data_IF_907562292296
#
_entry.id   IF_907562292296
#
_cell.length_a   1.000
_cell.length_b   1.000
_cell.length_c   1.000
_cell.angle_alpha   90.00
_cell.angle_beta   90.00
_cell.angle_gamma   90.00
#
_symmetry.space_group_name_H-M   'P 1'
#
loop_
_entity.id
_entity.type
_entity.pdbx_description
1 polymer ?
#
# COMPACT_ATOMS: atom_id res chain seq x y z
N UNK A 1 -3.44 -9.13 -1.32
CA UNK A 1 -4.37 -8.33 -0.71
C UNK A 1 -4.14 -6.51 -1.39
N UNK A 2 -5.46 -6.00 -0.95
CA UNK A 2 -5.97 -4.59 -1.28
C UNK A 2 -6.40 -3.79 -0.66
N UNK A 3 -5.88 -2.80 0.09
CA UNK A 3 -5.89 -1.61 1.09
C UNK A 3 -6.49 -0.45 0.02
N UNK A 4 -7.94 -0.23 0.40
CA UNK A 4 -8.70 0.89 -0.20
C UNK A 4 -7.83 2.07 0.54
N UNK A 5 -8.23 3.18 -0.01
CA UNK A 5 -8.76 4.64 0.25
C UNK A 5 -9.63 5.42 1.15
N UNK A 6 -8.97 6.42 1.90
CA UNK A 6 -9.56 7.10 2.59
C UNK A 6 -11.36 6.85 2.36
N UNK A 7 -12.03 7.05 3.14
CA UNK A 7 -13.82 7.09 2.99
C UNK A 7 -14.24 6.15 1.75
N UNK A 8 -13.01 5.38 1.33
CA UNK A 8 -13.81 4.20 0.71
C UNK A 8 -14.08 2.87 1.34
N UNK A 9 -13.73 1.52 0.16
CA UNK A 9 -14.26 0.58 0.89
C UNK A 9 -13.55 -1.13 0.39
N UNK A 10 -13.54 -1.83 0.63
CA UNK A 10 -12.88 -3.23 -0.18
C UNK A 10 -13.80 -3.43 -1.29
N UNK A 11 -15.09 -3.28 -1.40
CA UNK A 11 -15.74 -3.56 -2.56
C UNK A 11 -15.43 -2.86 -3.43
N UNK A 12 -15.35 -1.50 -3.21
CA UNK A 12 -14.41 -0.44 -4.37
C UNK A 12 -12.94 -1.50 -4.98
N UNK A 13 -12.31 -1.39 -4.20
CA UNK A 13 -10.72 -1.65 -4.66
C UNK A 13 -11.04 -3.11 -5.00
N UNK A 14 -11.49 -3.92 -4.80
CA UNK A 14 -11.50 -5.66 -5.26
C UNK A 14 -11.66 -5.59 -6.79
N UNK A 15 -11.96 -4.51 -7.74
CA UNK A 15 -12.07 -4.56 -9.00
C UNK A 15 -11.05 -4.51 -9.87
N UNK A 16 -10.15 -4.30 -9.05
CA UNK A 16 -8.39 -4.35 -9.58
C UNK A 16 -8.23 -5.01 -9.84
N UNK A 17 -8.92 -6.48 -9.40
CA UNK A 17 -8.35 -7.98 -9.71
C UNK A 17 -8.77 -8.05 -11.36
N UNK A 18 -9.71 -7.53 -11.48
CA UNK A 18 -9.60 -7.76 -13.07
C UNK A 18 -9.12 -7.53 -13.98
N UNK A 19 -8.17 -6.79 -13.61
CA UNK A 19 -7.37 -6.04 -14.43
C UNK A 19 -5.73 -6.49 -14.68
N UNK A 20 -5.84 -7.54 -13.23
CA UNK A 20 -4.39 -8.08 -13.07
C UNK A 20 -4.39 -9.16 -13.90
N UNK A 21 -3.38 -9.58 -14.38
CA UNK A 21 -3.00 -10.76 -15.25
C UNK A 21 -1.87 -11.76 -14.14
N UNK A 22 -2.74 -12.12 -13.16
CA UNK A 22 -2.67 -13.57 -12.39
C UNK A 22 -3.67 -14.37 -12.78
N UNK A 23 -3.12 -16.01 -12.70
CA UNK A 23 -4.52 -16.46 -12.56
C UNK A 23 -5.13 -17.03 -11.79
N UNK A 24 -6.36 -16.69 -11.68
CA UNK A 24 -7.75 -16.29 -11.40
C UNK A 24 -7.87 -18.27 -10.17
N UNK A 25 -7.39 -19.09 -11.16
CA UNK A 25 -7.71 -20.15 -10.47
C UNK A 25 -6.57 -20.57 -8.85
N UNK A 26 -5.38 -19.97 -9.07
CA UNK A 26 -4.36 -20.31 -8.14
C UNK A 26 -3.96 -18.89 -7.34
N UNK A 27 -4.52 -18.09 -7.70
CA UNK A 27 -4.67 -16.53 -6.74
C UNK A 27 -5.73 -16.42 -5.93
N UNK A 28 -5.55 -15.65 -4.79
CA UNK A 28 -6.74 -15.34 -3.66
C UNK A 28 -6.70 -13.84 -4.06
N UNK A 29 -7.42 -13.08 -3.77
CA UNK A 29 -7.73 -11.76 -3.98
C UNK A 29 -8.34 -11.20 -2.85
N UNK A 30 -8.01 -10.28 -1.97
CA UNK A 30 -8.55 -10.12 -0.80
C UNK A 30 -8.78 -8.37 -0.30
N UNK A 31 -9.76 -8.20 -0.10
CA UNK A 31 -9.77 -6.53 -0.15
C UNK A 31 -11.12 -6.23 1.08
N UNK A 32 -9.90 -6.08 2.28
CA UNK A 32 -11.12 -6.20 3.74
C UNK A 32 -11.60 -4.43 4.05
N UNK A 33 -12.97 -4.54 4.25
CA UNK A 33 -12.95 -2.87 4.81
C UNK A 33 -11.99 -2.47 5.72
N UNK A 34 -11.55 -1.25 5.80
CA UNK A 34 -10.37 -1.01 7.30
C UNK A 34 -11.61 -0.57 8.56
N UNK A 35 -11.09 -1.03 9.57
CA UNK A 35 -11.55 -1.46 10.87
C UNK A 35 -12.68 0.02 11.78
N UNK A 36 -12.45 1.45 10.96
CA UNK A 36 -13.47 2.71 11.29
C UNK A 36 -13.93 2.85 10.00
N UNK A 37 -15.26 3.34 10.44
CA UNK A 37 -16.28 3.86 9.51
C UNK A 37 -15.12 5.79 9.15
N UNK A 38 -15.65 5.86 8.23
CA UNK A 38 -14.69 7.48 7.71
C UNK A 38 -15.37 8.71 8.28
N UNK A 39 -14.97 9.66 8.87
CA UNK A 39 -15.28 10.55 9.57
C UNK A 39 -16.49 11.62 8.61
N UNK A 40 -15.50 11.72 7.04
CA UNK A 40 -16.25 12.86 6.29
C UNK A 40 -17.23 11.84 5.51
N UNK A 41 -17.22 10.84 5.43
CA UNK A 41 -17.56 10.09 4.41
C UNK A 41 -18.43 8.34 5.34
N UNK A 42 -19.85 8.57 5.60
CA UNK A 42 -20.71 7.53 5.86
C UNK A 42 -20.81 6.31 5.42
N UNK A 43 -20.36 5.98 4.25
CA UNK A 43 -20.52 5.12 3.98
C UNK A 43 -19.25 3.91 2.95
N UNK A 44 -17.98 4.71 4.07
CA UNK A 44 -17.00 4.51 3.60
C UNK A 44 -15.79 4.47 4.83
N UNK A 45 -14.86 3.74 4.74
CA UNK A 45 -13.78 3.27 5.93
C UNK A 45 -12.71 3.89 5.78
N UNK A 46 -11.54 3.83 7.25
CA UNK A 46 -10.66 4.16 7.02
C UNK A 46 -10.15 3.83 7.68
N UNK A 47 -8.75 3.49 7.53
CA UNK A 47 -7.26 2.53 8.50
C UNK A 47 -7.21 3.52 9.65
N UNK A 48 -7.24 4.71 9.54
CA UNK A 48 -6.85 5.62 10.97
C UNK A 48 -7.83 6.99 10.40
N UNK A 49 -7.54 7.52 11.89
CA UNK A 49 -8.06 9.40 11.68
C UNK A 49 -7.01 10.37 10.72
N UNK A 50 -7.57 11.18 9.82
CA UNK A 50 -6.77 12.13 9.08
C UNK A 50 -7.17 13.43 9.43
N UNK A 51 -7.71 14.30 10.80
CA UNK A 51 -8.44 15.22 10.86
C UNK A 51 -7.27 16.49 10.95
N UNK A 52 -6.24 15.73 11.51
CA UNK A 52 -5.85 17.10 12.04
C UNK A 52 -4.49 17.16 10.68
N UNK A 53 -3.94 15.84 10.37
CA UNK A 53 -2.67 15.63 9.74
C UNK A 53 -1.95 15.86 10.15
N UNK A 54 -1.27 15.87 11.48
CA UNK A 54 -0.22 16.12 12.22
C UNK A 54 0.71 14.48 12.05
N UNK A 55 2.18 15.13 12.40
CA UNK A 55 2.97 13.81 12.69
C UNK A 55 2.50 12.75 13.81
N UNK A 56 2.22 13.33 14.95
CA UNK A 56 1.42 12.49 15.69
C UNK A 56 0.47 11.59 15.87
N UNK A 57 -0.56 12.23 14.78
CA UNK A 57 -1.46 11.78 14.64
C UNK A 57 -1.52 10.20 13.68
N UNK A 58 -0.88 10.78 12.72
CA UNK A 58 0.14 9.67 11.57
C UNK A 58 0.30 8.84 12.35
N UNK A 59 1.50 9.04 13.31
CA UNK A 59 2.04 7.80 13.82
C UNK A 59 1.30 6.82 14.82
N UNK A 60 0.38 7.47 15.77
CA UNK A 60 -0.65 7.12 16.46
C UNK A 60 -1.06 5.90 15.29
N UNK A 61 -1.84 6.33 14.57
CA UNK A 61 -3.10 6.54 13.67
C UNK A 61 -2.22 5.18 12.53
N UNK A 62 -0.52 5.23 12.27
CA UNK A 62 -0.80 4.23 11.27
C UNK A 62 0.29 2.82 12.36
N UNK A 63 0.59 3.05 13.80
CA UNK A 63 0.67 1.94 14.72
C UNK A 63 -0.59 1.36 15.10
N UNK A 64 -1.12 1.83 15.09
CA UNK A 64 -2.62 1.51 15.62
C UNK A 64 -3.49 0.34 14.26
N UNK A 65 -3.16 0.84 12.77
CA UNK A 65 -3.68 0.01 12.02
C UNK A 65 -2.35 -1.01 11.26
N UNK A 66 -1.57 -1.21 11.70
CA UNK A 66 -0.16 -1.65 11.52
C UNK A 66 -0.98 -3.19 12.40
N UNK A 67 -1.18 -3.03 13.58
CA UNK A 67 -1.94 -4.51 14.36
C UNK A 67 -3.05 -4.74 14.05
N UNK A 68 -3.81 -3.86 13.19
CA UNK A 68 -5.17 -4.26 12.05
C UNK A 68 -4.77 -5.67 11.01
N UNK A 69 -3.56 -4.61 10.34
CA UNK A 69 -3.22 -5.59 9.07
C UNK A 69 -2.62 -6.82 9.25
N UNK A 70 -1.81 -6.71 10.80
CA UNK A 70 -1.22 -8.23 10.54
C UNK A 70 -2.14 -8.91 10.95
N UNK A 71 -3.33 -8.86 11.57
CA UNK A 71 -4.24 -9.71 11.80
C UNK A 71 -4.51 -10.10 10.88
N UNK A 72 -5.25 -9.16 9.79
CA UNK A 72 -5.39 -9.81 8.69
C UNK A 72 -4.79 -10.68 8.11
N UNK A 73 -3.29 -10.36 7.58
CA UNK A 73 -2.22 -10.90 7.09
C UNK A 73 -2.43 -12.29 7.28
N UNK A 74 -2.26 -12.52 8.99
CA UNK A 74 -2.28 -13.84 9.88
C UNK A 74 -3.68 -14.26 9.48
N UNK A 75 -4.65 -14.43 9.86
CA UNK A 75 -5.88 -14.83 9.29
C UNK A 75 -5.77 -15.26 8.01
N UNK A 76 -4.93 -14.07 6.39
CA UNK A 76 -4.87 -14.55 5.19
C UNK A 76 -3.90 -16.00 5.21
N UNK A 77 -2.84 -15.95 5.97
CA UNK A 77 -1.94 -17.36 5.93
C UNK A 77 -2.71 -18.43 6.73
N UNK A 78 -3.52 -18.50 7.39
CA UNK A 78 -4.34 -19.16 7.65
C UNK A 78 -5.34 -20.12 7.16
N UNK A 79 -6.46 -19.13 6.45
CA UNK A 79 -7.48 -19.39 5.84
C UNK A 79 -7.19 -20.01 4.46
N UNK A 80 -5.48 -19.62 3.76
CA UNK A 80 -4.94 -19.93 2.62
C UNK A 80 -3.78 -21.16 2.53
N UNK A 81 -3.49 -21.40 3.69
CA UNK A 81 -2.23 -22.00 3.46
C UNK A 81 -1.01 -21.40 2.90
N UNK A 82 -0.95 -19.77 2.63
CA UNK A 82 0.07 -18.79 2.34
C UNK A 82 1.06 -18.71 3.13
N UNK A 83 2.39 -18.57 2.70
CA UNK A 83 3.61 -17.71 3.67
C UNK A 83 3.37 -15.98 3.02
N UNK A 84 4.02 -15.38 3.90
CA UNK A 84 3.93 -13.61 3.84
C UNK A 84 4.91 -13.49 2.47
N UNK A 85 5.98 -14.24 2.17
CA UNK A 85 6.43 -14.76 0.76
C UNK A 85 5.63 -14.46 -0.62
N UNK A 86 4.61 -15.14 -0.42
CA UNK A 86 3.47 -15.15 -1.34
C UNK A 86 2.58 -14.39 -1.24
N UNK A 87 2.57 -13.04 -0.43
CA UNK A 87 1.79 -11.69 -0.27
C UNK A 87 2.37 -10.76 -1.20
N UNK A 88 1.74 -10.25 -2.32
CA UNK A 88 1.48 -8.84 -2.32
C UNK A 88 0.65 -8.23 -1.59
N UNK A 89 0.88 -6.76 -1.10
CA UNK A 89 -0.04 -6.06 -0.44
C UNK A 89 0.30 -4.29 -1.64
N UNK A 90 -1.16 -4.34 -2.19
CA UNK A 90 -1.31 -3.21 -2.79
C UNK A 90 -2.07 -2.15 -2.26
N UNK A 91 -2.21 -1.12 -2.04
CA UNK A 91 -2.41 -0.14 -1.26
C UNK A 91 -2.74 1.48 -2.46
N UNK A 92 -3.99 1.86 -2.24
CA UNK A 92 -4.39 2.90 -2.74
C UNK A 92 -4.42 4.16 -1.70
N UNK A 93 -3.82 5.39 -1.91
CA UNK A 93 -3.95 6.23 -1.23
C UNK A 93 -3.50 6.56 0.04
N UNK A 94 -4.48 6.17 1.49
CA UNK A 94 -4.42 6.04 2.75
C UNK A 94 -3.68 4.69 3.26
N UNK A 95 -3.94 3.66 2.27
CA UNK A 95 -4.47 2.28 2.14
C UNK A 95 -2.53 2.12 1.88
N UNK A 96 -2.28 3.08 0.97
CA UNK A 96 -0.55 2.76 0.60
C UNK A 96 0.15 3.35 1.47
N UNK A 97 0.12 4.26 2.19
CA UNK A 97 0.50 4.46 3.73
C UNK A 97 0.61 3.89 4.65
N UNK A 98 0.35 3.02 4.54
CA UNK A 98 -0.57 1.92 5.57
C UNK A 98 0.66 0.44 5.03
N UNK A 99 0.59 0.20 3.36
CA UNK A 99 1.29 -1.15 3.05
C UNK A 99 2.68 -0.49 2.88
N UNK A 100 2.67 0.56 2.75
CA UNK A 100 4.49 0.56 3.02
C UNK A 100 4.86 0.97 4.14
N UNK A 101 4.46 1.95 5.11
CA UNK A 101 4.62 1.60 6.92
C UNK A 101 4.62 0.29 7.17
N UNK A 102 4.05 -0.63 7.28
CA UNK A 102 3.57 -2.23 7.46
C UNK A 102 4.92 -2.72 6.72
N UNK A 103 4.89 -2.77 5.67
CA UNK A 103 6.53 -3.40 4.66
C UNK A 103 7.85 -3.17 5.09
N UNK A 104 7.97 -2.17 5.48
CA UNK A 104 8.95 -1.12 6.16
C UNK A 104 9.81 -1.38 7.50
N UNK A 105 9.06 -2.03 8.50
CA UNK A 105 8.50 -2.54 9.59
C UNK A 105 8.47 -3.71 9.91
N UNK A 106 8.27 -4.68 8.87
CA UNK A 106 7.65 -6.17 8.95
C UNK A 106 9.27 -6.68 8.88
N UNK A 107 9.16 -7.86 9.71
CA UNK A 107 10.40 -9.31 10.07
C UNK A 107 10.50 -9.80 8.59
N UNK A 108 8.90 -9.64 8.32
CA UNK A 108 8.90 -10.59 7.39
C UNK A 108 9.28 -11.07 5.91
N UNK A 109 9.32 -11.62 5.31
CA UNK A 109 9.23 -10.90 3.32
C UNK A 109 7.98 -11.40 2.86
N UNK A 110 7.83 -10.08 1.94
CA UNK A 110 6.30 -9.92 1.25
C UNK A 110 6.88 -9.91 -0.32
N UNK A 111 6.00 -10.98 -0.93
CA UNK A 111 6.78 -10.83 -2.73
C UNK A 111 7.09 -9.19 -3.28
N UNK A 112 5.80 -8.51 -2.87
CA UNK A 112 5.63 -6.94 -3.32
C UNK A 112 4.83 -6.03 -2.37
N UNK A 113 5.24 -4.70 -2.21
CA UNK A 113 4.52 -4.12 -1.60
C UNK A 113 4.12 -3.13 -2.82
N UNK A 114 2.95 -3.24 -2.91
CA UNK A 114 2.99 -1.89 -4.32
C UNK A 114 1.77 -0.38 -3.81
N UNK A 115 2.32 0.44 -3.83
CA UNK A 115 2.62 2.04 -3.51
C UNK A 115 1.69 2.74 -4.17
N UNK A 116 0.33 2.78 -4.57
CA UNK A 116 -0.53 3.68 -5.44
C UNK A 116 -1.22 5.26 -5.37
N UNK A 117 -0.83 6.18 -5.26
CA UNK A 117 -1.15 7.56 -5.08
C UNK A 117 -1.13 7.50 -3.52
N UNK A 118 0.02 7.43 -2.94
CA UNK A 118 0.06 7.69 -1.49
C UNK A 118 1.61 7.62 -1.27
N UNK A 119 1.66 8.25 0.30
CA UNK A 119 3.16 7.92 0.52
C UNK A 119 3.47 8.27 1.85
N UNK A 120 4.41 8.08 2.78
CA UNK A 120 4.72 8.45 3.84
C UNK A 120 5.77 9.53 4.32
N UNK A 121 4.97 10.69 5.09
CA UNK A 121 5.88 11.79 4.82
C UNK A 121 7.14 11.41 5.50
N UNK A 122 8.31 12.39 5.04
CA UNK A 122 9.41 12.06 5.36
C UNK A 122 9.74 11.95 7.59
N UNK A 123 9.34 12.52 8.21
CA UNK A 123 9.40 12.92 9.29
C UNK A 123 9.01 10.98 9.83
N UNK A 124 7.85 10.21 8.97
CA UNK A 124 7.31 9.46 9.47
C UNK A 124 8.79 8.39 9.37
N UNK A 125 8.85 8.56 7.69
CA UNK A 125 10.14 7.61 7.91
C UNK A 125 11.59 7.23 8.23
N UNK A 126 12.25 8.43 8.90
CA UNK A 126 12.61 8.05 9.68
C UNK A 126 13.07 8.25 11.06
N UNK A 127 11.54 7.91 11.64
CA UNK A 127 11.49 7.66 12.53
C UNK A 127 11.42 5.82 12.68
N UNK A 128 11.27 5.05 11.56
CA UNK A 128 10.99 3.69 11.41
C UNK A 128 11.96 2.90 12.10
N UNK A 129 11.38 1.67 12.05
CA UNK A 129 12.36 0.59 13.07
C UNK A 129 12.62 -0.23 11.72
N UNK A 130 13.44 -0.33 10.67
CA UNK A 130 13.90 -0.73 9.34
C UNK A 130 14.15 -2.53 9.92
N UNK A 131 13.78 -3.24 9.47
CA UNK A 131 13.97 -4.68 9.19
C UNK A 131 14.80 -5.08 8.05
N UNK A 132 15.67 -6.14 7.92
CA UNK A 132 16.62 -6.52 6.95
C UNK A 132 15.15 -7.55 5.79
N UNK A 133 14.59 -7.45 5.31
CA UNK A 133 13.94 -7.94 4.32
C UNK A 133 14.30 -8.01 3.13
N UNK A 134 13.58 -9.08 1.76
CA UNK A 134 13.85 -8.79 0.32
C UNK A 134 12.67 -8.63 -0.05
N UNK A 135 11.58 -7.93 0.57
CA UNK A 135 10.53 -7.12 -0.07
C UNK A 135 10.72 -6.46 -1.31
N UNK A 136 10.21 -6.18 -2.60
CA UNK A 136 10.55 -5.31 -3.18
C UNK A 136 9.12 -4.61 -3.39
N UNK A 137 9.50 -3.35 -3.52
CA UNK A 137 8.80 -1.71 -3.56
C UNK A 137 8.43 -1.49 -4.74
N UNK A 138 7.01 -0.95 -5.18
CA UNK A 138 6.42 -0.50 -6.37
C UNK A 138 5.78 0.85 -5.98
N UNK A 139 6.47 1.62 -6.17
CA UNK A 139 5.82 3.36 -6.16
C UNK A 139 5.13 3.79 -7.27
N UNK A 140 3.78 3.99 -7.58
CA UNK A 140 3.52 4.61 -8.50
C UNK A 140 2.78 5.87 -7.98
N UNK A 141 2.69 7.07 -8.95
CA UNK A 141 2.26 8.26 -8.25
C UNK A 141 1.85 9.47 -9.77
N UNK A 142 0.29 9.69 -9.83
CA UNK A 142 0.34 10.52 -10.70
C UNK A 142 0.72 11.93 -10.30
N UNK A 143 1.31 12.74 -11.43
CA UNK A 143 2.14 14.13 -11.42
C UNK A 143 1.27 15.02 -11.42
N UNK A 144 0.30 15.33 -11.21
CA UNK A 144 -1.04 16.15 -11.48
C UNK A 144 -1.89 15.40 -10.04
N UNK A 145 -1.04 14.86 -9.72
CA UNK A 145 -2.14 14.13 -8.18
C UNK A 145 -2.03 16.10 -7.09
N UNK A 146 -3.19 16.40 -7.41
CA UNK A 146 -3.80 17.60 -6.31
C UNK A 146 -4.24 16.84 -4.87
N UNK A 147 -4.23 15.56 -4.13
CA UNK A 147 -4.91 15.31 -3.31
C UNK A 147 -2.87 15.00 -2.23
N UNK A 148 -2.50 14.16 -2.73
CA UNK A 148 -1.09 13.76 -2.52
C UNK A 148 -0.18 14.58 -3.03
N UNK A 149 1.14 15.32 -2.99
CA UNK A 149 1.85 15.28 -3.42
C UNK A 149 3.08 14.40 -4.33
N UNK A 150 3.41 14.66 -5.44
CA UNK A 150 4.57 13.64 -6.34
C UNK A 150 5.60 13.75 -5.65
N UNK A 151 6.20 15.03 -4.61
CA UNK A 151 7.17 14.98 -4.33
C UNK A 151 7.42 14.11 -3.48
N UNK A 152 6.17 13.79 -2.60
CA UNK A 152 6.34 12.73 -1.03
C UNK A 152 6.78 11.49 -1.77
N UNK A 153 6.25 10.89 -2.75
CA UNK A 153 6.63 9.80 -3.58
C UNK A 153 8.28 9.53 -4.05
N UNK A 154 8.65 10.92 -4.15
CA UNK A 154 9.68 10.78 -4.56
C UNK A 154 10.42 10.44 -3.72
N UNK A 155 10.77 11.73 -2.55
CA UNK A 155 11.04 11.17 -1.18
C UNK A 155 11.14 9.86 0.18
N UNK A 156 9.94 9.22 -0.88
CA UNK A 156 9.83 8.10 -0.22
C UNK A 156 10.88 6.73 -1.00
N UNK A 157 11.20 7.39 -2.28
CA UNK A 157 12.07 6.35 -3.27
C UNK A 157 13.53 6.45 -2.61
N UNK A 158 13.98 7.93 -2.15
CA UNK A 158 15.44 8.18 -2.13
C UNK A 158 15.14 7.82 -0.92
N UNK A 159 14.50 7.61 0.52
CA UNK A 159 14.53 6.92 1.35
C UNK A 159 15.06 5.80 1.22
N UNK A 160 14.43 4.57 0.31
CA UNK A 160 14.29 3.16 -0.22
C UNK A 160 15.65 2.75 -0.47
N UNK A 161 16.11 3.92 -1.80
CA UNK A 161 17.62 3.90 -2.03
C UNK A 161 18.28 3.99 -1.13
N UNK A 162 18.50 5.15 -0.11
CA UNK A 162 19.36 5.24 0.76
C UNK A 162 19.32 4.18 1.44
N UNK A 163 18.23 3.40 2.16
CA UNK A 163 18.19 2.13 2.76
C UNK A 163 18.78 0.86 2.33
N UNK A 164 19.41 1.05 1.14
CA UNK A 164 18.96 -0.06 -0.36
C UNK A 164 18.22 -0.99 -0.35
N UNK A 165 17.02 -1.04 -0.19
CA UNK A 165 15.38 -1.48 -0.02
C UNK A 165 15.59 -1.67 -1.71
N UNK A 166 14.97 -2.59 -2.14
CA UNK A 166 14.95 -3.13 -3.38
C UNK A 166 13.48 -2.09 -3.81
N UNK A 167 14.03 -0.95 -4.58
CA UNK A 167 12.14 -0.45 -4.98
C UNK A 167 12.30 0.12 -6.02
N UNK A 168 11.41 0.69 -7.27
CA UNK A 168 11.13 1.31 -8.20
C UNK A 168 10.06 1.74 -8.00
N UNK A 169 10.21 3.66 -8.28
CA UNK A 169 8.66 4.55 -9.24
C UNK A 169 8.83 5.08 -10.25
N UNK A 170 7.35 4.67 -10.15
CA UNK A 170 6.74 5.05 -11.89
C UNK A 170 6.43 6.36 -11.73
N UNK A 171 6.13 7.58 -12.38
CA UNK A 171 5.59 8.69 -12.37
C UNK A 171 4.98 9.11 -13.31
N UNK A 172 3.43 8.92 -13.71
CA UNK A 172 2.69 9.26 -14.24
C UNK A 172 2.57 10.96 -14.83
N UNK A 173 3.09 11.32 -15.75
CA UNK A 173 2.31 12.93 -16.12
C UNK A 173 1.31 13.58 -16.14
N UNK A 174 0.25 12.50 -16.44
CA UNK A 174 -1.11 12.63 -16.97
C UNK A 174 -2.41 12.07 -15.62
N UNK A 175 -1.46 11.47 -14.74
CA UNK A 175 -2.76 10.55 -13.82
C UNK A 175 -2.83 12.41 -12.70
N UNK A 176 -4.13 11.88 -12.02
CA UNK A 176 -4.03 12.71 -10.70
C UNK A 176 -3.92 11.67 -9.90
N UNK A 177 -5.13 12.08 -8.59
CA UNK A 177 -5.53 11.03 -7.33
C UNK A 177 -6.07 9.77 -7.86
N UNK A 178 -5.41 9.21 -8.85
CA UNK A 178 -6.54 7.84 -9.12
C UNK A 178 -5.11 6.32 -9.78
N UNK A 179 -5.08 5.57 -9.87
CA UNK A 179 -4.89 4.05 -10.52
C UNK A 179 -4.83 4.31 -12.05
N UNK A 180 -4.09 4.40 -12.82
CA UNK A 180 -4.03 4.57 -14.24
C UNK A 180 -3.63 3.25 -15.04
N UNK A 181 -3.90 3.11 -16.58
CA UNK A 181 -3.42 1.90 -17.09
C UNK A 181 -2.20 1.65 -16.84
N UNK A 182 -1.24 2.92 -16.74
CA UNK A 182 0.16 2.49 -16.66
C UNK A 182 0.62 1.61 -15.28
N UNK A 183 -0.23 2.46 -14.42
CA UNK A 183 -0.19 2.11 -13.08
C UNK A 183 -0.27 -0.37 -13.11
N UNK A 184 -1.52 -0.49 -13.68
CA UNK A 184 -1.78 -1.72 -13.68
C UNK A 184 -0.53 -2.02 -15.00
N UNK A 185 -0.05 -2.00 -15.89
CA UNK A 185 1.02 -2.50 -16.39
C UNK A 185 1.92 -2.67 -15.74
N UNK A 186 2.28 -1.79 -14.52
CA UNK A 186 3.76 -1.82 -14.35
C UNK A 186 3.42 -2.95 -12.90
N UNK A 187 2.17 -3.18 -12.12
CA UNK A 187 1.99 -4.35 -11.71
C UNK A 187 1.93 -5.38 -12.12
N UNK A 188 1.31 -5.73 -13.48
CA UNK A 188 1.46 -6.94 -14.35
C UNK A 188 3.00 -7.20 -14.82
N UNK A 189 3.84 -6.30 -14.94
CA UNK A 189 5.12 -6.43 -15.22
C UNK A 189 6.14 -7.33 -14.43
N UNK A 190 5.64 -6.34 -13.08
CA UNK A 190 6.08 -7.40 -11.72
C UNK A 190 5.59 -8.72 -11.45
N UNK A 191 4.61 -8.81 -11.26
CA UNK A 191 3.82 -10.32 -11.28
C UNK A 191 4.62 -11.26 -12.05
N UNK A 192 4.91 -10.92 -13.77
CA UNK A 192 4.71 -11.34 -14.49
C UNK A 192 6.85 -12.42 -14.04
N UNK A 193 7.52 -11.35 -13.27
CA UNK A 193 8.72 -12.08 -12.75
C UNK A 193 8.68 -12.88 -11.70
N UNK A 194 7.47 -13.35 -11.16
CA UNK A 194 7.01 -14.17 -10.08
C UNK A 194 7.03 -15.68 -10.44
N UNK A 195 6.85 -15.60 -11.60
CA UNK A 195 6.43 -17.04 -12.67
C UNK A 195 7.44 -16.99 -13.42
#
# INVERSE_FOLDING_TARGET
LFLHGYGSNGADLISLKDHISLDQTTSVFISPNAPEPCEFNFFGYQWFPLKERSSDELKLGLSSAYLHLEEIINKTKEDHGVETSQISIVGFSQGSMLATYYGLQSKYDFHSIISLSGSLPSSILEDLKLYKNKTQYLIFHGKIDDVVSCEQAVETQNFLDKKRIPSKIILDQNCGHSISPLAIKEINQLYKSWF
#
